data_IF_986739987031
#
_entry.id   IF_986739987031
#
_cell.length_a   1.000
_cell.length_b   1.000
_cell.length_c   1.000
_cell.angle_alpha   90.00
_cell.angle_beta   90.00
_cell.angle_gamma   90.00
#
_symmetry.space_group_name_H-M   'P 1'
#
loop_
_entity.id
_entity.type
_entity.pdbx_description
1 polymer ?
#
# COMPACT_ATOMS: atom_id res chain seq x y z
N UNK A 1 -31.24 -25.22 -58.07
CA UNK A 1 -31.21 -24.34 -57.61
C UNK A 1 -31.76 -24.53 -56.47
N UNK A 2 -30.26 -23.80 -55.40
CA UNK A 2 -30.36 -22.54 -54.28
C UNK A 2 -30.81 -23.00 -53.55
N UNK A 3 -30.49 -22.95 -52.58
CA UNK A 3 -30.37 -22.24 -50.79
C UNK A 3 -31.34 -22.57 -49.85
N UNK A 4 -31.38 -23.02 -48.90
CA UNK A 4 -29.94 -22.70 -47.70
C UNK A 4 -29.96 -23.94 -46.34
N UNK A 5 -29.23 -23.71 -46.05
CA UNK A 5 -28.34 -24.50 -45.14
C UNK A 5 -28.92 -23.30 -43.38
N UNK A 6 -29.62 -24.02 -42.34
CA UNK A 6 -29.84 -23.56 -41.47
C UNK A 6 -28.46 -23.80 -40.58
N UNK A 7 -27.22 -22.79 -40.37
CA UNK A 7 -26.40 -23.13 -39.68
C UNK A 7 -26.04 -22.09 -38.29
N UNK A 8 -26.75 -22.43 -37.25
CA UNK A 8 -26.82 -21.39 -36.06
C UNK A 8 -25.90 -21.01 -35.45
N UNK A 9 -25.21 -20.03 -35.88
CA UNK A 9 -23.92 -19.43 -35.57
C UNK A 9 -24.20 -18.67 -34.17
N UNK A 10 -24.09 -19.50 -32.98
CA UNK A 10 -24.24 -19.12 -31.64
C UNK A 10 -22.91 -18.16 -31.31
N UNK A 11 -22.78 -16.96 -31.68
CA UNK A 11 -21.47 -16.03 -31.38
C UNK A 11 -21.16 -16.06 -30.17
N UNK A 12 -20.57 -16.39 -29.14
CA UNK A 12 -20.11 -16.36 -28.04
C UNK A 12 -19.56 -15.31 -27.90
N UNK A 13 -19.68 -13.83 -27.35
CA UNK A 13 -18.83 -12.75 -27.02
C UNK A 13 -18.40 -13.23 -25.18
N UNK A 14 -17.29 -13.60 -25.36
CA UNK A 14 -16.90 -13.83 -24.53
C UNK A 14 -16.03 -12.36 -24.11
N UNK A 15 -16.46 -11.68 -23.34
CA UNK A 15 -15.98 -10.33 -22.91
C UNK A 15 -14.52 -10.76 -21.47
N UNK A 16 -13.75 -10.19 -22.72
CA UNK A 16 -12.42 -10.37 -21.85
C UNK A 16 -11.88 -9.11 -20.70
N UNK A 17 -12.47 -9.40 -19.73
CA UNK A 17 -12.37 -8.60 -18.53
C UNK A 17 -10.64 -8.42 -18.44
N UNK A 18 -9.92 -7.29 -18.49
CA UNK A 18 -8.79 -6.63 -18.42
C UNK A 18 -8.52 -6.68 -16.56
N UNK A 19 -8.09 -7.25 -16.14
CA UNK A 19 -7.58 -6.55 -14.54
C UNK A 19 -6.80 -5.06 -14.62
N UNK A 20 -7.48 -4.21 -13.57
CA UNK A 20 -6.84 -3.18 -14.22
C UNK A 20 -5.43 -3.18 -14.05
N UNK A 21 -4.72 -2.67 -14.83
CA UNK A 21 -3.28 -2.54 -14.57
C UNK A 21 -3.02 -1.73 -13.31
N UNK A 22 -1.89 -2.48 -12.85
CA UNK A 22 -0.89 -1.36 -11.81
C UNK A 22 -0.15 -0.41 -12.26
N UNK A 23 -0.48 0.74 -11.96
CA UNK A 23 0.13 2.13 -12.47
C UNK A 23 1.68 2.28 -11.70
N UNK A 24 2.56 2.66 -12.35
CA UNK A 24 3.65 2.55 -11.84
C UNK A 24 4.10 4.18 -11.64
N UNK A 25 4.26 4.61 -11.12
CA UNK A 25 4.64 6.37 -10.89
C UNK A 25 6.41 5.95 -10.26
N UNK A 26 7.40 6.15 -11.23
CA UNK A 26 8.70 5.68 -10.84
C UNK A 26 8.88 4.78 -9.97
N UNK A 27 9.55 4.18 -8.83
CA UNK A 27 9.45 3.42 -8.32
C UNK A 27 8.35 3.05 -7.38
N UNK A 28 7.02 3.88 -7.46
CA UNK A 28 6.01 3.43 -6.57
C UNK A 28 4.92 2.40 -7.85
N UNK A 29 4.04 1.33 -6.91
CA UNK A 29 3.39 0.97 -7.40
C UNK A 29 1.88 1.67 -7.32
N UNK A 30 1.07 1.53 -7.92
CA UNK A 30 -0.47 1.46 -6.88
C UNK A 30 -1.05 0.34 -7.37
N UNK A 31 -2.50 0.26 -6.60
CA UNK A 31 -3.23 -1.07 -7.14
C UNK A 31 -4.64 -0.73 -6.20
N UNK A 32 -5.43 -1.81 -6.50
CA UNK A 32 -6.82 -1.87 -5.71
C UNK A 32 -6.95 -3.06 -5.36
N UNK A 33 -7.37 -3.84 -4.30
CA UNK A 33 -7.96 -5.22 -4.36
C UNK A 33 -8.98 -5.31 -4.29
N UNK A 34 -9.64 -6.47 -4.26
CA UNK A 34 -11.35 -7.06 -4.72
C UNK A 34 -11.91 -6.54 -4.04
N UNK A 35 -11.65 -6.45 -2.48
CA UNK A 35 -12.51 -5.19 -1.71
C UNK A 35 -12.93 -4.46 -1.50
N UNK A 36 -12.09 -3.48 -3.14
CA UNK A 36 -12.11 -2.10 -2.86
C UNK A 36 -11.04 -1.27 -2.30
N UNK A 37 -10.34 -1.94 -1.63
CA UNK A 37 -9.43 -1.32 -0.62
C UNK A 37 -8.04 -0.52 -1.65
N UNK A 38 -7.61 0.34 -1.53
CA UNK A 38 -6.22 0.84 -2.44
C UNK A 38 -4.66 0.65 -1.91
N UNK A 39 -3.74 0.79 -2.61
CA UNK A 39 -2.67 1.10 -2.19
C UNK A 39 -1.48 2.33 -3.08
N UNK A 40 -0.43 2.44 -2.49
CA UNK A 40 0.34 2.97 -3.15
C UNK A 40 1.66 2.70 -2.14
N UNK A 41 2.68 1.68 -2.73
CA UNK A 41 3.74 1.25 -2.20
C UNK A 41 5.01 1.53 -3.42
N UNK A 42 6.03 1.43 -2.42
CA UNK A 42 7.37 1.42 -2.71
C UNK A 42 8.09 0.26 -2.26
N UNK A 43 9.32 -0.04 -2.87
CA UNK A 43 10.10 -1.23 -2.55
C UNK A 43 11.37 -0.78 -2.77
N UNK A 44 12.08 -1.17 -1.35
CA UNK A 44 13.66 -0.63 -1.80
C UNK A 44 14.95 -1.95 -2.11
N UNK A 45 15.75 -1.59 -2.60
CA UNK A 45 17.01 -3.17 -3.30
C UNK A 45 16.70 -4.20 -2.30
N UNK A 46 16.44 -3.93 -1.14
CA UNK A 46 16.52 -5.18 -0.16
C UNK A 46 15.12 -5.70 -0.13
N UNK A 47 14.02 -5.36 -0.67
CA UNK A 47 12.90 -6.24 -1.00
C UNK A 47 12.10 -5.49 0.34
N UNK A 48 12.41 -4.47 0.97
CA UNK A 48 11.71 -4.28 2.08
C UNK A 48 10.67 -2.65 1.16
N UNK A 49 9.58 -3.21 1.83
CA UNK A 49 8.26 -2.22 1.60
C UNK A 49 8.48 -1.10 1.83
N UNK A 50 7.94 0.02 1.59
CA UNK A 50 6.78 1.04 2.22
C UNK A 50 5.44 1.58 1.53
N UNK A 51 4.70 1.82 2.21
CA UNK A 51 3.34 1.91 1.51
C UNK A 51 2.12 2.68 2.43
N UNK A 52 1.37 3.38 1.67
CA UNK A 52 -0.17 3.68 1.92
C UNK A 52 -0.99 2.75 1.88
N UNK A 53 -1.98 2.30 2.54
CA UNK A 53 -2.90 0.88 2.47
C UNK A 53 -4.62 1.84 2.72
N UNK A 54 -5.68 1.77 2.11
CA UNK A 54 -6.53 2.57 2.47
C UNK A 54 -7.65 1.44 2.57
N UNK A 55 -8.52 1.28 3.25
CA UNK A 55 -9.81 0.33 3.29
C UNK A 55 -10.83 1.09 3.03
N UNK A 56 -11.83 0.37 2.38
CA UNK A 56 -12.74 1.13 2.05
C UNK A 56 -13.95 0.58 2.77
N UNK A 57 -14.00 0.07 3.75
CA UNK A 57 -14.91 -0.43 4.68
C UNK A 57 -14.57 0.47 5.96
N UNK A 58 -13.22 0.57 6.68
CA UNK A 58 -13.08 1.31 7.66
C UNK A 58 -12.37 2.74 7.50
N UNK A 59 -12.32 3.48 6.67
CA UNK A 59 -12.31 4.83 6.26
C UNK A 59 -10.80 5.58 6.59
N UNK A 60 -9.80 5.40 7.13
CA UNK A 60 -8.65 5.95 7.36
C UNK A 60 -7.64 4.96 6.47
N UNK A 61 -7.11 5.80 5.68
CA UNK A 61 -5.90 5.16 5.37
C UNK A 61 -4.41 4.90 6.18
N UNK A 62 -3.62 3.84 6.22
CA UNK A 62 -2.32 3.15 7.10
C UNK A 62 -1.00 3.52 6.35
N UNK A 63 -0.50 3.74 6.80
CA UNK A 63 1.02 3.70 6.28
C UNK A 63 1.80 2.56 6.95
N UNK A 64 2.41 1.09 6.22
CA UNK A 64 3.23 0.30 6.36
C UNK A 64 4.16 0.28 6.35
N UNK A 65 5.45 -0.06 7.31
CA UNK A 65 6.55 -0.71 6.66
C UNK A 65 6.52 -2.14 7.02
N UNK A 66 7.01 -2.80 6.02
CA UNK A 66 7.11 -4.15 5.55
C UNK A 66 8.98 -4.44 5.62
N UNK A 67 9.42 -5.15 6.63
CA UNK A 67 10.88 -5.92 6.20
C UNK A 67 11.22 -6.86 7.01
N UNK A 68 12.38 -7.45 7.11
CA UNK A 68 12.79 -8.74 7.55
C UNK A 68 13.15 -8.45 8.87
N UNK A 69 12.56 -8.16 9.93
CA UNK A 69 12.58 -7.94 11.33
C UNK A 69 11.92 -8.48 11.88
N UNK A 70 11.59 -9.63 12.68
CA UNK A 70 10.84 -10.02 13.42
C UNK A 70 10.25 -9.42 14.66
N UNK A 71 8.88 -9.12 14.43
CA UNK A 71 8.74 -8.04 15.54
C UNK A 71 7.52 -8.83 16.79
N UNK A 72 6.83 -8.72 17.63
CA UNK A 72 5.77 -8.94 18.57
C UNK A 72 5.00 -8.19 18.35
N UNK A 73 3.13 -9.36 17.72
CA UNK A 73 2.05 -8.40 17.39
C UNK A 73 1.62 -7.72 18.31
N UNK A 74 1.24 -6.70 18.02
CA UNK A 74 0.76 -5.63 19.03
C UNK A 74 2.25 -4.94 20.22
N UNK A 75 2.93 -5.02 19.58
CA UNK A 75 4.20 -4.56 20.34
C UNK A 75 4.31 -2.93 19.42
N UNK A 76 4.74 -2.09 20.08
CA UNK A 76 4.50 -1.12 19.55
C UNK A 76 6.49 -0.73 19.72
N UNK A 77 7.03 -0.43 18.63
CA UNK A 77 8.93 0.00 18.76
C UNK A 77 8.75 1.43 17.84
N UNK A 78 9.44 2.52 19.07
CA UNK A 78 10.18 3.39 18.51
C UNK A 78 11.21 3.28 17.02
N UNK A 79 10.77 4.27 16.46
CA UNK A 79 11.57 4.23 15.30
C UNK A 79 11.95 5.98 15.11
N UNK A 80 13.48 5.99 14.63
CA UNK A 80 13.68 7.29 14.12
C UNK A 80 13.97 7.29 12.50
N UNK A 81 13.21 8.59 12.53
CA UNK A 81 12.62 8.45 10.70
C UNK A 81 13.33 9.84 10.69
N UNK A 82 13.85 9.70 9.41
CA UNK A 82 14.82 10.77 8.74
C UNK A 82 14.83 11.17 7.30
N UNK A 83 14.25 12.36 7.23
CA UNK A 83 14.75 12.99 5.34
C UNK A 83 14.97 13.74 4.74
N UNK A 84 15.11 14.06 3.79
CA UNK A 84 16.10 15.36 3.09
C UNK A 84 15.24 16.68 3.63
N UNK A 85 14.09 16.52 4.49
CA UNK A 85 13.22 17.88 4.47
C UNK A 85 13.17 17.55 5.85
N UNK A 86 13.35 16.68 7.00
CA UNK A 86 13.06 16.62 8.20
C UNK A 86 13.52 15.16 8.72
N UNK A 87 13.41 15.00 10.10
CA UNK A 87 13.68 14.01 11.12
C UNK A 87 12.84 14.35 12.19
N UNK A 88 12.25 12.83 12.75
CA UNK A 88 11.19 12.74 13.69
C UNK A 88 11.58 11.15 14.50
N UNK A 89 10.77 11.40 15.58
CA UNK A 89 10.72 9.84 16.31
C UNK A 89 9.51 9.83 16.34
N UNK A 90 8.99 8.44 15.86
CA UNK A 90 7.61 8.11 15.54
C UNK A 90 7.62 6.69 16.33
N UNK A 91 6.51 5.79 16.19
CA UNK A 91 5.99 4.38 16.52
C UNK A 91 5.26 3.93 15.48
N UNK A 92 5.90 2.55 15.50
CA UNK A 92 5.50 1.52 14.69
C UNK A 92 4.84 0.85 15.37
N UNK A 93 3.39 -0.14 15.44
CA UNK A 93 3.05 -1.18 15.93
C UNK A 93 3.06 -2.58 14.99
N UNK A 94 3.56 -3.68 15.34
CA UNK A 94 3.70 -5.07 14.82
C UNK A 94 2.17 -5.99 14.17
N UNK A 95 1.97 -5.97 12.91
CA UNK A 95 0.71 -6.65 12.96
C UNK A 95 1.38 -7.98 12.43
N UNK A 96 2.31 -8.83 12.61
CA UNK A 96 2.62 -10.01 12.52
C UNK A 96 3.77 -10.10 10.91
N UNK A 97 3.59 -11.19 10.61
CA UNK A 97 4.03 -11.88 9.59
C UNK A 97 2.98 -11.25 7.93
N UNK A 98 3.42 -10.69 7.06
CA UNK A 98 3.11 -10.36 5.98
C UNK A 98 2.11 -11.71 4.99
N UNK A 99 1.22 -11.59 4.87
CA UNK A 99 0.59 -12.40 4.12
C UNK A 99 1.66 -12.18 2.86
N UNK A 100 2.21 -13.81 2.49
CA UNK A 100 2.27 -14.27 1.09
C UNK A 100 3.91 -13.59 0.25
N UNK A 101 4.39 -13.25 1.62
CA UNK A 101 5.75 -12.85 1.85
C UNK A 101 6.69 -13.38 3.20
N UNK A 102 7.07 -14.73 3.28
CA UNK A 102 8.02 -15.24 4.02
C UNK A 102 9.01 -14.26 4.81
N UNK A 103 9.39 -14.39 5.81
CA UNK A 103 10.32 -13.70 6.70
C UNK A 103 9.67 -12.38 6.56
N UNK A 104 9.10 -11.77 6.03
CA UNK A 104 8.60 -10.11 6.30
C UNK A 104 7.65 -9.61 7.31
N UNK A 105 7.43 -9.28 8.14
CA UNK A 105 6.77 -8.66 8.98
C UNK A 105 6.15 -6.79 8.62
N UNK A 106 4.97 -6.95 8.71
CA UNK A 106 4.49 -5.60 9.07
C UNK A 106 4.46 -4.94 10.09
N UNK A 107 5.01 -3.70 10.02
CA UNK A 107 5.08 -2.18 11.02
C UNK A 107 3.98 -1.20 10.73
N UNK A 108 2.69 -0.92 11.32
CA UNK A 108 1.87 0.26 11.03
C UNK A 108 2.44 1.32 11.42
N UNK A 109 3.06 2.19 11.09
CA UNK A 109 2.60 3.95 11.65
C UNK A 109 1.47 4.24 12.88
N UNK A 110 1.92 4.38 13.79
CA UNK A 110 0.60 5.14 14.65
C UNK A 110 0.08 6.18 14.28
N UNK A 111 1.26 7.21 14.00
CA UNK A 111 1.05 8.72 12.95
C UNK A 111 1.20 8.62 12.06
N UNK A 112 0.11 8.30 11.35
CA UNK A 112 -0.37 7.80 9.59
C UNK A 112 -0.06 9.57 8.98
N UNK A 113 -0.43 10.46 9.80
CA UNK A 113 -0.03 12.05 9.19
C UNK A 113 0.81 12.49 9.04
N UNK A 114 1.78 12.21 9.94
CA UNK A 114 3.44 12.76 10.25
C UNK A 114 3.98 11.97 9.19
N UNK A 115 3.90 10.94 9.25
CA UNK A 115 4.43 9.86 7.83
C UNK A 115 4.43 9.93 6.70
N UNK A 116 2.68 10.25 6.36
CA UNK A 116 2.51 10.64 5.13
C UNK A 116 2.91 11.87 4.47
N UNK A 117 3.25 12.57 5.76
CA UNK A 117 3.21 14.26 5.50
C UNK A 117 4.81 14.09 5.24
N UNK A 118 5.44 13.50 5.79
CA UNK A 118 7.13 13.54 5.26
C UNK A 118 7.59 12.87 4.01
N UNK A 119 6.84 11.86 3.94
CA UNK A 119 6.92 11.17 2.46
C UNK A 119 6.56 12.06 1.27
N UNK A 120 5.40 12.34 1.20
CA UNK A 120 4.98 13.53 0.51
C UNK A 120 5.93 14.81 0.22
N UNK A 121 6.77 15.22 0.92
CA UNK A 121 7.46 15.64 0.51
C UNK A 121 9.05 15.76 0.62
N UNK A 122 9.37 14.37 0.75
CA UNK A 122 10.90 14.08 0.62
C UNK A 122 11.49 13.15 -0.99
N UNK A 123 12.60 13.53 -1.46
CA UNK A 123 12.73 12.51 -1.88
C UNK A 123 13.53 10.71 -1.39
N UNK A 124 13.93 11.16 -0.21
CA UNK A 124 14.40 10.09 0.25
C UNK A 124 13.89 9.63 1.78
N UNK A 125 13.87 8.54 2.16
CA UNK A 125 13.45 8.14 3.64
C UNK A 125 14.27 7.42 4.20
N UNK A 126 14.86 7.66 5.17
CA UNK A 126 15.45 6.67 5.94
C UNK A 126 14.67 6.24 7.66
N UNK A 127 14.75 5.00 7.96
CA UNK A 127 14.26 4.48 9.23
C UNK A 127 15.13 3.67 9.84
N UNK A 128 15.61 4.00 11.13
CA UNK A 128 16.17 3.10 11.57
C UNK A 128 15.12 2.29 13.05
N UNK A 129 15.34 1.03 12.62
CA UNK A 129 14.58 0.33 14.04
C UNK A 129 15.52 -0.60 14.78
N UNK A 130 14.53 -0.65 15.78
CA UNK A 130 15.44 -1.35 17.25
C UNK A 130 15.36 -2.54 16.77
N UNK A 131 16.28 -4.06 17.24
CA UNK A 131 16.39 -5.12 17.06
C UNK A 131 16.54 -6.00 18.50
N UNK A 132 16.61 -6.65 18.76
CA UNK A 132 17.03 -7.59 19.67
C UNK A 132 18.82 -7.42 19.53
N UNK A 133 19.39 -7.55 21.05
CA UNK A 133 20.98 -7.07 21.41
C UNK A 133 21.34 -5.90 21.07
N UNK A 134 20.68 -5.04 21.62
CA UNK A 134 20.99 -3.72 21.24
C UNK A 134 21.76 -3.95 19.59
N UNK A 135 20.91 -3.81 19.18
CA UNK A 135 21.17 -4.17 17.32
C UNK A 135 20.03 -2.82 17.16
N UNK A 136 20.12 -2.20 16.08
CA UNK A 136 19.33 -1.34 14.51
C UNK A 136 20.05 -1.79 13.53
N UNK A 137 18.31 -1.58 12.52
CA UNK A 137 18.42 -1.71 11.06
C UNK A 137 17.98 -0.39 10.92
N UNK A 138 19.06 0.21 9.89
CA UNK A 138 18.43 1.40 9.40
C UNK A 138 18.19 0.86 7.72
N UNK A 139 16.57 1.00 7.55
CA UNK A 139 16.47 0.42 5.70
C UNK A 139 15.68 1.94 5.10
N UNK A 140 16.74 2.00 4.00
CA UNK A 140 16.15 3.47 3.32
C UNK A 140 14.87 3.35 1.69
N UNK A 141 14.74 4.42 1.72
CA UNK A 141 13.67 4.29 0.34
C UNK A 141 13.95 5.03 -0.36
N UNK A 142 13.99 5.38 -1.47
CA UNK A 142 13.95 6.65 -2.51
C UNK A 142 12.16 6.58 -2.27
N UNK A 143 12.11 7.66 -2.21
CA UNK A 143 10.27 8.14 -2.46
C UNK A 143 9.62 9.04 -3.52
N UNK A 144 11.05 9.43 -4.12
CA UNK A 144 10.65 10.54 -5.59
C UNK A 144 9.14 9.49 -5.89
N UNK A 145 8.25 10.38 -6.30
CA UNK A 145 7.12 10.37 -7.63
C UNK A 145 5.90 10.36 -6.00
N UNK A 146 6.09 10.20 -4.72
CA UNK A 146 5.05 9.80 -3.92
C UNK A 146 3.75 10.71 -4.01
N UNK A 147 3.61 11.93 -4.56
CA UNK A 147 2.34 12.68 -4.30
C UNK A 147 1.95 12.06 -5.56
N UNK A 148 2.48 11.99 -6.73
CA UNK A 148 1.41 11.11 -7.81
C UNK A 148 0.90 10.27 -7.60
N UNK A 149 1.38 8.90 -7.08
CA UNK A 149 1.26 7.39 -6.66
C UNK A 149 0.46 7.88 -5.54
N UNK A 150 0.39 8.62 -4.61
CA UNK A 150 -0.86 8.67 -3.47
C UNK A 150 -2.07 9.41 -4.20
N UNK A 151 -2.11 10.01 -5.17
CA UNK A 151 -3.31 10.81 -5.71
C UNK A 151 -3.61 9.89 -6.38
N UNK A 152 -3.13 9.19 -7.27
CA UNK A 152 -3.68 7.99 -8.27
C UNK A 152 -4.35 7.28 -7.22
N UNK A 153 -3.61 6.41 -6.66
CA UNK A 153 -3.94 5.44 -5.58
C UNK A 153 -5.51 5.89 -4.86
N UNK A 154 -5.94 7.37 -4.09
CA UNK A 154 -6.79 7.58 -3.93
C UNK A 154 -7.85 8.16 -4.89
N UNK A 155 -7.62 8.26 -5.64
CA UNK A 155 -8.80 8.46 -7.31
C UNK A 155 -9.16 7.58 -7.41
N UNK A 156 -8.62 6.07 -7.38
CA UNK A 156 -8.85 4.47 -7.34
C UNK A 156 -9.93 4.00 -6.34
N UNK A 157 -9.97 4.56 -5.36
CA UNK A 157 -11.13 4.02 -4.10
C UNK A 157 -12.22 4.02 -5.01
N UNK A 158 -13.52 3.13 -5.07
CA UNK A 158 -14.42 3.04 -5.38
C UNK A 158 -15.47 4.05 -4.12
N UNK A 159 -16.12 4.80 -4.77
CA UNK A 159 -16.53 5.36 -3.93
C UNK A 159 -17.75 4.97 -3.12
N UNK A 160 -17.96 5.61 -1.52
CA UNK A 160 -18.67 4.39 -0.49
C UNK A 160 -20.22 3.96 -1.42
N UNK A 161 -20.40 3.00 -0.85
CA UNK A 161 -21.77 2.57 -1.64
C UNK A 161 -22.69 3.41 -0.71
N UNK A 162 -23.50 4.33 -1.21
CA UNK A 162 -24.90 4.97 -0.81
C UNK A 162 -25.47 4.33 0.20
N UNK A 163 -25.58 2.91 0.25
CA UNK A 163 -26.67 2.41 1.47
C UNK A 163 -25.61 2.61 2.74
N UNK A 164 -24.02 3.09 2.65
CA UNK A 164 -24.22 2.71 3.91
C UNK A 164 -23.50 4.06 4.58
N UNK A 165 -24.18 5.27 3.80
CA UNK A 165 -24.26 6.72 3.94
C UNK A 165 -25.32 6.71 4.66
N UNK A 166 -26.51 6.27 4.55
CA UNK A 166 -27.93 6.29 5.17
C UNK A 166 -27.91 6.09 6.71
N UNK A 167 -26.89 5.85 7.28
CA UNK A 167 -27.38 5.45 9.12
C UNK A 167 -26.73 6.22 9.47
N UNK A 168 -26.39 7.10 9.53
CA UNK A 168 -26.44 8.66 10.31
C UNK A 168 -26.92 9.58 10.55
N UNK A 169 -28.42 9.66 10.48
CA UNK A 169 -29.51 10.57 10.33
C UNK A 169 -30.45 10.53 11.95
#
# INVERSE_FOLDING_TARGET
>A
MKLLLAALAIAILIGATTPAAAQSFDRWTTGADEQGGTHAAVMNESGFILGQYCDSRTGPCYWVLGMSARCKVGTKYPVLVNSDVSAQSLEVGCTGETSGRAGIYGLVFTDSETIGSMIARSNRLGIAFPLKGDQFRVVRFDVTGAPAALAAARSATPGRPESLQRDSD
#
